data_IF_206357223397
#
_entry.id   IF_206357223397
#
_cell.length_a   1.000
_cell.length_b   1.000
_cell.length_c   1.000
_cell.angle_alpha   90.00
_cell.angle_beta   90.00
_cell.angle_gamma   90.00
#
_symmetry.space_group_name_H-M   'P 1'
#
loop_
_entity.id
_entity.type
_entity.pdbx_description
1 polymer ?
#
# COMPACT_ATOMS: atom_id res chain seq x y z
N UNK A 1 -25.73 0.54 3.22
CA UNK A 1 -25.07 0.64 4.41
C UNK A 1 -24.31 1.89 4.78
N UNK A 2 -24.59 2.14 6.21
CA UNK A 2 -23.53 3.53 6.37
C UNK A 2 -22.33 2.96 7.58
N UNK A 3 -21.24 3.11 6.87
CA UNK A 3 -19.80 2.81 7.01
C UNK A 3 -19.13 3.97 7.45
N UNK A 4 -18.56 3.51 8.46
CA UNK A 4 -17.37 4.35 9.49
C UNK A 4 -16.26 4.47 9.13
N UNK A 5 -15.67 4.86 8.65
CA UNK A 5 -13.84 4.57 8.33
C UNK A 5 -12.94 5.57 8.85
N UNK A 6 -11.76 5.35 9.93
CA UNK A 6 -11.45 6.02 10.71
C UNK A 6 -10.51 5.21 10.39
N UNK A 7 -9.30 6.25 9.70
CA UNK A 7 -7.49 6.34 9.63
C UNK A 7 -6.97 8.01 9.83
N UNK A 8 -5.83 7.37 10.16
CA UNK A 8 -4.57 8.59 10.39
C UNK A 8 -3.52 9.00 9.00
N UNK A 9 -3.94 8.22 7.46
CA UNK A 9 -3.49 7.99 6.50
C UNK A 9 -4.50 8.38 5.74
N UNK A 10 -4.63 10.00 5.40
CA UNK A 10 -5.60 10.70 4.20
C UNK A 10 -4.75 11.72 3.81
N UNK A 11 -5.76 12.39 2.33
CA UNK A 11 -5.02 13.32 1.95
C UNK A 11 -4.87 14.23 2.87
N UNK A 12 -3.89 15.49 2.66
CA UNK A 12 -2.71 15.18 1.29
C UNK A 12 -1.71 13.99 1.01
N UNK A 13 -1.67 13.33 2.00
CA UNK A 13 -0.59 12.21 1.84
C UNK A 13 -1.03 11.75 0.55
N UNK A 14 0.39 11.11 0.15
CA UNK A 14 0.32 10.49 -1.24
C UNK A 14 1.10 9.24 -1.13
N UNK A 15 0.50 8.00 -0.77
CA UNK A 15 0.98 6.42 0.07
C UNK A 15 -0.43 5.28 -0.47
N UNK A 16 0.48 4.30 -0.26
CA UNK A 16 -0.54 3.29 -1.21
C UNK A 16 -2.10 2.87 0.03
N UNK A 17 -2.00 3.56 1.50
CA UNK A 17 -2.80 3.25 1.87
C UNK A 17 -4.16 4.13 1.60
N UNK A 18 -3.66 5.23 1.61
CA UNK A 18 -4.58 6.58 1.39
C UNK A 18 -5.00 6.28 -0.28
N UNK A 19 -4.60 6.06 -1.32
CA UNK A 19 -5.00 4.98 -2.42
C UNK A 19 -6.19 4.20 -2.80
N UNK A 20 -5.25 2.94 -1.61
CA UNK A 20 -6.51 2.17 -1.42
C UNK A 20 -7.49 2.22 -0.92
N UNK A 21 -7.64 3.01 0.31
CA UNK A 21 -8.80 4.01 1.04
C UNK A 21 -9.98 4.68 0.19
N UNK A 22 -9.48 5.69 -0.84
CA UNK A 22 -9.84 5.97 -1.39
C UNK A 22 -10.65 5.38 -2.61
N UNK A 23 -10.08 4.51 -3.59
CA UNK A 23 -10.30 3.75 -4.51
C UNK A 23 -11.34 3.00 -3.78
N UNK A 24 -11.31 2.24 -2.99
CA UNK A 24 -12.63 1.51 -2.30
C UNK A 24 -13.67 2.12 -1.83
N UNK A 25 -13.37 2.83 -1.26
CA UNK A 25 -14.77 4.47 -0.80
C UNK A 25 -15.92 4.94 -1.85
N UNK A 26 -14.83 5.12 -3.08
CA UNK A 26 -15.54 5.50 -4.24
C UNK A 26 -16.06 4.55 -4.94
N UNK A 27 -15.84 3.25 -4.77
CA UNK A 27 -16.75 2.15 -5.71
C UNK A 27 -17.75 2.01 -4.64
N UNK A 28 -17.97 1.89 -3.31
CA UNK A 28 -18.42 1.46 -2.13
C UNK A 28 -20.10 2.77 -2.00
N UNK A 29 -19.25 3.92 -2.75
CA UNK A 29 -20.16 4.84 -2.87
C UNK A 29 -20.87 5.07 -4.26
N UNK A 30 -20.58 4.36 -5.27
CA UNK A 30 -21.32 3.92 -6.52
C UNK A 30 -22.49 2.95 -6.05
N UNK A 31 -21.74 1.99 -5.23
CA UNK A 31 -22.64 0.76 -4.98
C UNK A 31 -24.09 1.09 -4.61
N UNK A 32 -23.86 3.05 -3.95
CA UNK A 32 -25.36 3.07 -3.04
C UNK A 32 -25.12 2.97 -1.41
N UNK A 33 -23.56 2.45 -1.04
CA UNK A 33 -23.18 2.84 0.50
C UNK A 33 -23.03 4.17 0.86
N UNK A 34 -23.03 4.45 2.14
CA UNK A 34 -22.13 5.92 2.73
C UNK A 34 -21.27 5.62 3.36
N UNK A 35 -20.14 5.76 2.82
CA UNK A 35 -19.01 6.14 3.70
C UNK A 35 -18.80 7.59 4.07
N UNK A 36 -18.32 7.36 5.44
CA UNK A 36 -17.99 8.66 6.08
C UNK A 36 -16.05 8.55 6.79
N UNK A 37 -15.72 9.23 5.98
CA UNK A 37 -14.49 9.36 6.86
C UNK A 37 -14.18 9.57 7.83
N UNK A 38 -13.43 9.41 8.92
CA UNK A 38 -12.82 10.37 10.10
C UNK A 38 -11.27 10.65 10.27
N UNK A 39 -10.71 11.44 9.87
CA UNK A 39 -9.56 11.64 9.27
C UNK A 39 -8.74 12.77 10.07
N UNK A 40 -7.26 12.86 9.85
CA UNK A 40 -6.35 13.95 10.64
C UNK A 40 -7.15 15.32 10.32
N UNK A 41 -7.10 15.59 9.24
CA UNK A 41 -7.92 17.11 8.66
C UNK A 41 -8.88 17.21 9.37
N UNK A 42 -9.71 16.99 10.12
CA UNK A 42 -10.90 17.24 10.82
C UNK A 42 -10.62 17.34 12.19
N UNK A 43 -9.01 17.47 12.43
CA UNK A 43 -8.96 17.55 13.83
C UNK A 43 -7.40 18.49 13.91
N UNK A 44 -7.46 19.21 15.41
CA UNK A 44 -5.95 19.99 15.70
C UNK A 44 -5.20 18.76 15.24
N UNK A 45 -3.62 19.21 14.69
CA UNK A 45 -3.19 17.86 14.44
C UNK A 45 -1.27 18.87 14.28
N UNK A 46 -0.95 17.63 14.78
CA UNK A 46 1.03 18.07 14.31
C UNK A 46 1.72 16.85 13.90
N UNK A 47 2.28 17.39 12.89
CA UNK A 47 3.63 16.84 12.30
C UNK A 47 4.05 15.73 12.51
N UNK A 48 4.00 14.58 12.01
CA UNK A 48 4.81 13.15 12.40
C UNK A 48 6.67 13.80 12.34
N UNK A 49 7.41 13.82 13.39
CA UNK A 49 8.67 13.88 13.45
C UNK A 49 9.39 13.85 12.24
N UNK A 50 9.16 12.55 11.96
CA UNK A 50 10.08 11.57 10.73
C UNK A 50 9.60 12.24 9.75
N UNK A 51 8.01 12.64 9.60
CA UNK A 51 7.25 12.18 7.87
C UNK A 51 6.50 13.84 8.33
N UNK A 52 6.97 14.74 8.26
CA UNK A 52 6.09 15.88 8.48
C UNK A 52 4.48 16.11 7.60
N UNK A 53 4.67 15.44 6.81
CA UNK A 53 3.15 15.26 5.90
C UNK A 53 2.22 14.43 6.38
N UNK A 54 2.80 13.51 7.05
CA UNK A 54 1.73 12.77 8.60
C UNK A 54 1.25 13.61 9.23
N UNK A 55 -0.05 13.76 9.38
CA UNK A 55 -0.50 14.38 10.89
C UNK A 55 -1.03 13.45 11.52
N UNK A 56 -0.49 13.96 12.86
CA UNK A 56 -0.79 13.67 13.99
C UNK A 56 -2.43 14.07 14.48
N UNK A 57 -3.29 14.00 14.71
CA UNK A 57 -4.55 14.16 15.02
C UNK A 57 -4.36 14.11 16.61
N UNK A 58 -4.61 15.49 17.23
CA UNK A 58 -4.52 16.12 18.60
C UNK A 58 -6.38 15.44 19.29
N UNK A 59 -6.46 14.42 19.43
CA UNK A 59 -7.99 14.42 19.80
C UNK A 59 -7.88 13.05 20.60
N UNK A 60 -9.11 12.87 21.21
CA UNK A 60 -9.60 11.63 22.32
C UNK A 60 -10.47 10.78 21.84
N UNK A 61 -11.16 9.63 22.72
CA UNK A 61 -11.92 8.83 22.53
C UNK A 61 -13.33 9.76 22.89
N UNK A 62 -13.72 10.63 23.31
CA UNK A 62 -14.76 10.83 23.44
C UNK A 62 -15.15 12.26 22.14
N UNK A 63 -14.34 12.85 21.84
CA UNK A 63 -14.76 13.64 20.70
C UNK A 63 -15.12 12.43 19.56
N UNK A 64 -13.93 11.81 18.91
CA UNK A 64 -14.50 10.80 17.86
C UNK A 64 -15.94 9.97 18.07
N UNK A 65 -15.84 9.82 19.43
CA UNK A 65 -16.94 8.60 19.84
C UNK A 65 -18.46 9.46 19.64
N UNK A 66 -18.26 10.85 19.58
CA UNK A 66 -19.73 11.93 19.74
C UNK A 66 -19.43 11.70 18.15
N UNK A 67 -18.67 11.62 17.29
CA UNK A 67 -19.19 11.49 15.41
C UNK A 67 -19.83 10.34 15.65
N UNK A 68 -18.62 9.18 15.87
CA UNK A 68 -19.62 7.96 15.74
C UNK A 68 -20.37 7.75 16.22
N UNK A 69 -21.35 8.25 17.28
CA UNK A 69 -22.72 8.20 17.59
C UNK A 69 -23.50 9.12 16.43
N UNK A 70 -23.23 10.43 16.40
CA UNK A 70 -24.06 11.13 15.65
C UNK A 70 -23.82 10.37 13.28
N UNK A 71 -23.17 9.58 13.48
CA UNK A 71 -23.40 8.84 12.07
C UNK A 71 -23.93 7.69 12.30
N UNK A 72 -24.15 6.77 13.37
CA UNK A 72 -25.14 5.86 13.48
C UNK A 72 -24.78 4.48 12.61
N UNK A 73 -23.51 4.21 12.67
CA UNK A 73 -22.69 3.52 11.26
C UNK A 73 -23.08 2.22 11.21
N UNK A 74 -23.65 1.35 10.47
CA UNK A 74 -23.71 -0.11 10.74
C UNK A 74 -22.81 -0.99 10.60
N UNK A 75 -21.20 -0.12 10.03
CA UNK A 75 -19.99 -0.75 10.08
C UNK A 75 -19.23 0.06 10.68
N UNK A 76 -18.27 -0.40 11.52
CA UNK A 76 -16.72 0.66 11.79
C UNK A 76 -15.91 -0.08 11.11
N UNK A 77 -15.14 0.55 10.83
CA UNK A 77 -13.58 0.17 9.80
C UNK A 77 -12.31 1.19 10.43
N UNK A 78 -11.43 0.52 11.03
CA UNK A 78 -10.52 1.73 11.86
C UNK A 78 -8.98 0.77 11.37
N UNK A 79 -8.78 2.01 9.92
CA UNK A 79 -7.60 1.55 9.23
C UNK A 79 -6.20 1.66 9.47
N UNK A 80 -6.30 2.07 10.34
CA UNK A 80 -4.36 2.59 10.87
C UNK A 80 -4.54 2.54 12.12
N UNK A 81 -3.38 2.70 12.82
CA UNK A 81 -2.93 1.85 14.44
C UNK A 81 -2.50 3.70 14.87
N UNK A 82 -2.42 4.53 14.50
CA UNK A 82 -2.44 5.75 14.78
C UNK A 82 -3.59 6.61 15.81
N UNK A 83 -3.22 7.76 16.22
CA UNK A 83 -4.34 8.75 17.34
C UNK A 83 -5.58 8.43 17.25
N UNK A 84 -5.94 8.79 15.92
CA UNK A 84 -6.99 8.49 15.49
C UNK A 84 -7.64 7.36 15.63
N UNK A 85 -7.08 5.93 15.11
CA UNK A 85 -7.63 4.66 15.41
C UNK A 85 -7.16 3.79 16.76
N UNK A 86 -6.32 4.89 17.73
CA UNK A 86 -6.45 4.41 18.95
C UNK A 86 -7.81 5.22 19.93
N UNK A 87 -8.07 6.56 19.52
CA UNK A 87 -9.48 6.65 19.93
C UNK A 87 -10.72 6.32 19.36
N UNK A 88 -10.68 5.68 18.02
CA UNK A 88 -11.81 5.27 17.77
C UNK A 88 -12.07 3.54 18.83
N UNK A 89 -10.85 2.99 18.74
CA UNK A 89 -10.73 1.72 19.48
C UNK A 89 -11.30 1.63 20.71
N UNK A 90 -10.73 2.39 21.69
CA UNK A 90 -11.05 2.77 23.01
C UNK A 90 -12.35 3.60 23.23
N UNK A 91 -12.92 4.06 22.15
CA UNK A 91 -14.22 3.93 22.22
C UNK A 91 -15.49 2.81 22.12
N UNK A 92 -15.03 2.52 20.36
CA UNK A 92 -15.72 1.12 21.00
C UNK A 92 -15.70 -0.13 21.83
N UNK A 93 -14.58 -0.15 21.98
CA UNK A 93 -14.52 -1.45 23.09
C UNK A 93 -15.17 -0.75 24.55
N UNK A 94 -15.45 0.52 25.34
CA UNK A 94 -16.15 1.16 25.70
C UNK A 94 -17.60 1.32 25.55
N UNK A 95 -17.96 0.93 24.57
CA UNK A 95 -19.44 1.15 24.04
C UNK A 95 -20.06 -0.45 24.10
N UNK A 96 -19.31 -1.52 23.88
CA UNK A 96 -18.85 -2.65 23.50
C UNK A 96 -19.45 -2.92 21.72
N UNK A 97 -19.18 -1.68 20.73
CA UNK A 97 -19.14 -1.51 19.38
C UNK A 97 -18.15 -2.75 18.42
N UNK A 98 -18.77 -3.73 17.76
CA UNK A 98 -17.97 -4.41 17.25
C UNK A 98 -17.31 -3.51 15.71
N UNK A 99 -15.99 -3.79 15.49
CA UNK A 99 -14.99 -2.89 14.34
C UNK A 99 -13.79 -4.11 14.03
N UNK A 100 -13.70 -3.80 12.44
CA UNK A 100 -12.77 -4.52 12.41
C UNK A 100 -11.36 -3.35 12.15
N UNK A 101 -10.30 -3.78 11.68
CA UNK A 101 -9.16 -2.87 11.66
C UNK A 101 -8.38 -3.89 10.22
N UNK A 102 -7.43 -3.17 9.74
CA UNK A 102 -6.40 -3.22 8.52
C UNK A 102 -4.94 -3.37 9.33
N UNK A 103 -4.31 -4.08 8.38
CA UNK A 103 -2.65 -4.05 8.42
C UNK A 103 -2.20 -3.82 7.53
N UNK A 104 -1.87 -2.43 7.06
CA UNK A 104 -1.49 -2.10 5.85
C UNK A 104 -0.14 -1.92 6.04
N UNK A 105 0.45 -1.87 6.87
CA UNK A 105 2.24 -1.31 7.26
C UNK A 105 3.10 -2.13 7.67
N UNK A 106 4.19 -2.60 8.13
CA UNK A 106 4.97 -3.12 8.42
C UNK A 106 5.63 -2.30 9.74
N UNK A 107 4.34 -2.19 10.14
CA UNK A 107 4.87 -1.15 11.65
C UNK A 107 6.09 -1.49 12.58
N UNK A 108 6.20 -2.46 13.12
CA UNK A 108 7.07 -3.23 13.84
C UNK A 108 8.65 -3.02 13.00
N UNK A 109 8.59 -3.58 11.99
CA UNK A 109 10.00 -3.21 10.89
C UNK A 109 10.15 -2.36 10.90
N UNK A 110 9.51 -1.24 10.20
CA UNK A 110 9.23 0.56 10.45
C UNK A 110 9.88 1.02 11.50
N UNK A 111 9.28 0.89 12.32
CA UNK A 111 9.58 1.65 13.66
C UNK A 111 11.61 0.94 13.90
N UNK A 112 11.41 -0.11 13.98
CA UNK A 112 13.02 -1.10 14.18
C UNK A 112 14.13 -0.04 13.50
N UNK A 113 14.12 -0.18 12.34
CA UNK A 113 14.57 0.66 11.33
C UNK A 113 15.23 1.95 11.44
N UNK A 114 13.94 2.99 11.85
CA UNK A 114 14.29 4.19 12.62
C UNK A 114 14.42 4.60 13.91
N UNK A 115 14.25 3.14 15.20
CA UNK A 115 14.71 3.99 16.40
C UNK A 115 15.94 2.89 16.91
N UNK A 116 16.53 1.55 15.86
CA UNK A 116 17.42 0.88 16.03
C UNK A 116 17.04 -0.11 17.35
N UNK A 117 16.08 -0.11 17.98
CA UNK A 117 15.18 -1.00 18.79
C UNK A 117 15.12 -2.31 17.93
N UNK A 118 14.94 -3.64 18.14
CA UNK A 118 14.29 -4.92 17.46
C UNK A 118 12.60 -4.78 17.29
N UNK A 119 12.25 -5.13 16.03
CA UNK A 119 10.99 -5.34 15.86
C UNK A 119 10.31 -6.10 16.68
N UNK A 120 10.59 -7.00 17.41
CA UNK A 120 10.22 -7.90 18.39
C UNK A 120 9.14 -6.65 19.50
N UNK A 121 9.94 -5.54 20.10
CA UNK A 121 9.83 -4.77 20.51
C UNK A 121 8.04 -4.08 20.49
N UNK A 122 7.94 -3.88 18.93
CA UNK A 122 6.89 -3.44 18.46
C UNK A 122 5.79 -4.19 18.65
N UNK A 123 6.03 -5.84 18.24
CA UNK A 123 4.39 -6.56 18.45
C UNK A 123 3.80 -6.65 19.24
N UNK A 124 4.25 -6.74 20.65
CA UNK A 124 3.00 -6.26 21.80
C UNK A 124 1.60 -5.86 21.64
N UNK A 125 2.59 -4.16 20.98
CA UNK A 125 1.64 -3.11 20.90
C UNK A 125 0.37 -3.39 19.69
N UNK A 126 0.86 -4.07 18.75
CA UNK A 126 -0.20 -4.27 17.49
C UNK A 126 -1.10 -5.35 17.86
N UNK A 127 -0.32 -6.57 18.63
CA UNK A 127 -1.15 -7.59 19.04
C UNK A 127 -2.20 -6.55 20.25
N UNK A 128 -2.37 -5.77 20.50
CA UNK A 128 -3.04 -5.35 22.00
C UNK A 128 -3.73 -4.73 20.47
N UNK A 129 -3.56 -3.74 20.07
CA UNK A 129 -4.32 -2.92 18.83
C UNK A 129 -5.62 -3.50 18.30
N UNK A 130 -5.11 -5.06 17.62
CA UNK A 130 -5.27 -5.53 17.03
C UNK A 130 -6.41 -6.72 17.36
N UNK A 131 -6.53 -7.27 18.58
CA UNK A 131 -7.19 -8.33 18.91
C UNK A 131 -8.33 -8.39 19.41
N UNK A 132 -8.66 -7.02 19.60
CA UNK A 132 -10.22 -7.02 19.92
C UNK A 132 -11.01 -7.13 18.47
N UNK A 133 -10.75 -6.60 17.22
CA UNK A 133 -11.46 -6.23 16.21
C UNK A 133 -11.96 -7.87 16.15
N UNK A 134 -12.95 -7.55 15.16
CA UNK A 134 -13.87 -8.47 14.91
C UNK A 134 -13.52 -9.52 13.76
N UNK A 135 -12.73 -8.66 12.58
CA UNK A 135 -11.67 -8.85 11.42
C UNK A 135 -10.34 -8.03 11.67
N UNK A 136 -9.42 -8.45 11.33
CA UNK A 136 -8.08 -8.01 10.76
C UNK A 136 -7.87 -8.36 9.20
N UNK A 137 -7.95 -7.24 7.87
CA UNK A 137 -7.73 -7.03 6.95
C UNK A 137 -6.00 -7.28 6.35
N UNK A 138 -6.13 -8.22 5.84
CA UNK A 138 -4.40 -8.43 5.37
C UNK A 138 -4.58 -8.70 4.06
N UNK A 139 -3.59 -8.50 3.54
CA UNK A 139 -3.73 -7.77 1.52
C UNK A 139 -3.16 -9.37 1.31
N UNK A 140 -2.49 -9.79 2.02
CA UNK A 140 -1.13 -10.57 1.26
C UNK A 140 -1.13 -12.27 2.48
N UNK A 141 -0.66 -13.22 1.80
CA UNK A 141 -0.60 -14.55 2.84
C UNK A 141 0.14 -14.94 3.70
N UNK A 142 1.52 -14.42 2.69
CA UNK A 142 3.00 -14.09 3.74
C UNK A 142 2.45 -13.16 5.07
N UNK A 143 2.09 -11.84 4.98
CA UNK A 143 1.63 -11.08 5.96
C UNK A 143 0.42 -11.55 6.84
N UNK A 144 -0.21 -12.85 6.16
CA UNK A 144 -1.37 -13.76 6.91
C UNK A 144 -0.95 -14.08 8.08
N UNK A 145 0.39 -14.77 7.81
CA UNK A 145 1.04 -16.03 8.31
C UNK A 145 2.01 -15.56 9.41
N UNK A 146 2.24 -14.43 9.64
CA UNK A 146 3.57 -13.16 10.22
C UNK A 146 2.03 -12.96 11.17
N UNK A 147 1.27 -12.52 11.03
CA UNK A 147 0.07 -12.16 11.83
C UNK A 147 -0.30 -13.31 12.56
N UNK A 148 -0.72 -14.82 12.40
CA UNK A 148 -0.79 -16.00 13.00
C UNK A 148 0.39 -16.16 13.96
N UNK A 149 1.50 -16.00 12.85
CA UNK A 149 2.58 -16.35 14.08
C UNK A 149 2.57 -15.47 15.44
N UNK A 150 2.24 -13.95 15.41
CA UNK A 150 1.68 -13.14 16.38
C UNK A 150 0.85 -13.56 16.95
N UNK A 151 -0.40 -14.60 17.35
CA UNK A 151 -1.41 -15.10 17.54
C UNK A 151 -2.72 -14.29 17.44
N UNK A 152 -2.47 -13.88 15.85
CA UNK A 152 -3.92 -13.02 15.56
C UNK A 152 -4.38 -13.56 14.77
N UNK A 153 -5.72 -14.11 15.00
CA UNK A 153 -6.79 -15.14 14.27
C UNK A 153 -7.73 -14.62 13.58
N UNK A 154 -8.11 -13.53 13.73
CA UNK A 154 -9.42 -13.20 13.06
C UNK A 154 -9.15 -12.44 11.59
N UNK A 155 -8.10 -12.93 10.97
CA UNK A 155 -7.79 -12.70 9.90
C UNK A 155 -8.36 -12.42 8.74
N UNK A 156 -8.91 -11.48 7.93
CA UNK A 156 -9.62 -11.57 6.58
C UNK A 156 -8.52 -10.91 5.65
N UNK A 157 -8.94 -11.73 4.45
CA UNK A 157 -8.18 -11.75 3.19
C UNK A 157 -8.81 -9.87 2.62
N UNK A 158 -7.86 -9.25 2.00
CA UNK A 158 -7.96 -7.78 1.54
C UNK A 158 -7.23 -7.15 0.84
N UNK A 159 -7.34 -7.39 -0.61
CA UNK A 159 -6.83 -7.26 -1.30
C UNK A 159 -6.41 -5.99 -2.47
N UNK A 160 -5.64 -5.55 -2.78
CA UNK A 160 -5.39 -4.26 -3.73
C UNK A 160 -6.23 -4.71 -4.76
N UNK A 161 -5.80 -3.31 -5.92
CA UNK A 161 -6.35 -3.22 -7.26
C UNK A 161 -5.89 -1.94 -7.71
N UNK A 162 -5.48 -1.82 -9.36
CA UNK A 162 -5.20 -1.17 -10.12
C UNK A 162 -5.97 -0.59 -11.04
N UNK A 163 -6.26 0.61 -11.45
CA UNK A 163 -7.72 1.09 -12.38
C UNK A 163 -6.90 0.78 -13.99
N UNK A 164 -7.09 -0.31 -14.51
CA UNK A 164 -7.46 -0.78 -15.44
C UNK A 164 -7.43 0.30 -16.76
N UNK A 165 -8.22 1.35 -17.07
CA UNK A 165 -8.49 2.20 -17.27
C UNK A 165 -7.61 3.26 -17.61
N UNK A 166 -6.45 3.04 -16.85
CA UNK A 166 -5.09 4.27 -16.96
C UNK A 166 -4.45 3.65 -17.27
N UNK A 167 -3.90 2.04 -16.52
CA UNK A 167 -2.71 1.48 -16.58
C UNK A 167 -3.26 -0.16 -17.48
N UNK A 168 -2.44 0.12 -18.99
CA UNK A 168 -2.74 -0.67 -19.59
C UNK A 168 -1.52 -0.97 -20.62
N UNK A 169 -1.14 -1.84 -21.27
CA UNK A 169 0.36 -2.33 -22.09
C UNK A 169 -0.07 -1.01 -23.46
N UNK A 170 -0.95 -0.87 -23.88
CA UNK A 170 -1.69 0.23 -24.95
C UNK A 170 -1.31 1.74 -24.49
N UNK A 171 -0.69 1.93 -23.49
CA UNK A 171 -0.35 3.47 -23.11
C UNK A 171 0.98 3.61 -24.01
N UNK A 172 0.77 5.00 -24.58
CA UNK A 172 1.77 5.18 -25.44
C UNK A 172 3.25 5.67 -24.46
N UNK A 173 4.25 5.17 -24.62
CA UNK A 173 5.52 5.55 -23.50
C UNK A 173 5.82 6.87 -23.81
N UNK A 174 6.69 7.71 -22.66
CA UNK A 174 6.84 9.00 -22.78
C UNK A 174 8.28 8.90 -24.08
N UNK A 175 8.21 10.42 -24.68
CA UNK A 175 8.87 10.57 -25.70
C UNK A 175 10.80 10.43 -25.28
N UNK A 176 10.46 10.92 -24.03
CA UNK A 176 12.24 10.73 -23.14
C UNK A 176 12.78 9.09 -23.75
N UNK A 177 11.52 8.09 -23.62
CA UNK A 177 12.23 6.97 -23.46
C UNK A 177 12.42 5.95 -24.96
N UNK A 178 12.16 6.93 -25.82
CA UNK A 178 12.22 6.61 -27.50
C UNK A 178 13.94 7.22 -27.89
N UNK A 179 14.59 7.29 -27.10
CA UNK A 179 15.81 7.92 -27.33
C UNK A 179 16.92 7.35 -25.76
N UNK A 180 16.47 6.97 -25.23
CA UNK A 180 16.94 5.98 -24.00
C UNK A 180 17.56 4.57 -24.67
N UNK A 181 18.59 4.58 -24.20
CA UNK A 181 19.49 3.07 -24.70
C UNK A 181 18.69 1.86 -23.66
N UNK A 182 18.30 0.96 -24.64
CA UNK A 182 17.67 -0.23 -23.31
C UNK A 182 18.45 -1.17 -23.18
N UNK A 183 17.91 -2.10 -22.29
CA UNK A 183 16.44 -2.21 -21.94
C UNK A 183 16.41 -1.04 -20.71
N UNK A 184 15.39 -0.22 -20.89
CA UNK A 184 15.11 0.41 -19.80
C UNK A 184 14.31 0.38 -18.63
N UNK A 185 15.28 0.50 -17.38
CA UNK A 185 14.55 -0.51 -15.83
C UNK A 185 14.46 0.55 -15.58
N UNK A 186 12.67 0.61 -15.41
CA UNK A 186 12.48 1.71 -14.12
C UNK A 186 11.77 1.09 -12.86
N UNK A 187 11.98 2.27 -11.49
CA UNK A 187 11.91 2.71 -10.62
C UNK A 187 10.89 3.14 -10.79
N UNK A 188 9.69 2.76 -9.68
CA UNK A 188 8.49 3.69 -9.26
C UNK A 188 8.21 4.12 -8.19
N UNK A 189 7.92 4.67 -7.23
CA UNK A 189 8.20 4.85 -5.77
C UNK A 189 8.70 6.42 -4.61
N UNK A 190 8.24 6.44 -3.52
CA UNK A 190 9.10 7.05 -2.66
C UNK A 190 10.35 7.09 -2.71
N UNK A 191 11.41 8.07 -3.00
CA UNK A 191 13.04 8.12 -3.26
C UNK A 191 13.06 8.23 -1.89
N UNK A 192 12.98 7.20 -0.87
CA UNK A 192 13.78 7.14 0.57
C UNK A 192 14.26 6.06 0.99
N UNK A 193 14.78 5.92 2.16
CA UNK A 193 16.11 5.21 2.43
C UNK A 193 15.18 3.64 2.29
N UNK A 194 14.08 3.26 2.94
CA UNK A 194 13.28 2.07 3.46
C UNK A 194 12.79 1.65 2.41
N UNK A 195 13.14 2.38 0.83
CA UNK A 195 12.43 1.95 -0.82
C UNK A 195 13.64 1.33 -0.95
N UNK A 196 15.00 1.25 -0.82
CA UNK A 196 16.41 0.99 -1.20
C UNK A 196 16.42 1.00 -2.49
N UNK A 197 16.33 2.46 -2.89
CA UNK A 197 16.86 3.02 -4.72
C UNK A 197 17.95 2.74 -4.93
N UNK A 198 19.38 3.31 -3.63
CA UNK A 198 20.06 2.64 -3.94
C UNK A 198 20.57 1.38 -4.58
N UNK A 199 20.54 0.02 -4.18
CA UNK A 199 20.20 -0.75 -4.61
C UNK A 199 20.15 -0.73 -5.85
N UNK A 200 18.84 -0.57 -6.79
CA UNK A 200 19.01 -0.23 -8.26
C UNK A 200 19.41 0.32 -8.39
N UNK A 201 19.91 1.71 -7.76
CA UNK A 201 21.21 2.82 -9.03
C UNK A 201 22.10 1.96 -9.10
N UNK A 202 22.39 1.14 -8.38
CA UNK A 202 23.92 0.34 -7.85
C UNK A 202 24.16 -0.94 -9.16
N UNK A 203 22.74 -1.44 -9.07
CA UNK A 203 23.03 -2.60 -10.28
C UNK A 203 23.66 -1.83 -11.36
N UNK A 204 24.10 -2.94 -12.07
CA UNK A 204 25.55 -2.95 -13.53
C UNK A 204 24.72 -3.59 -14.59
N UNK A 205 23.98 -4.19 -14.37
CA UNK A 205 22.66 -4.45 -15.55
C UNK A 205 22.92 -3.39 -16.35
N UNK A 206 23.31 -3.54 -17.70
CA UNK A 206 23.18 -2.19 -18.92
C UNK A 206 22.05 -1.78 -19.62
N UNK A 207 22.09 -0.38 -19.93
CA UNK A 207 20.65 -0.05 -20.46
C UNK A 207 20.80 1.54 -19.22
N UNK A 208 19.44 1.82 -19.56
CA UNK A 208 19.16 3.10 -18.78
C UNK A 208 18.33 3.05 -17.78
N UNK A 209 18.57 3.68 -16.23
CA UNK A 209 17.47 3.61 -15.24
C UNK A 209 16.99 4.84 -15.29
N UNK A 210 15.59 4.82 -14.66
CA UNK A 210 14.94 5.79 -14.86
C UNK A 210 13.79 5.97 -13.32
N UNK A 211 14.22 6.85 -12.91
CA UNK A 211 13.49 7.04 -11.50
C UNK A 211 12.59 7.94 -11.41
N UNK A 212 10.85 7.06 -11.21
CA UNK A 212 9.70 7.86 -10.77
C UNK A 212 8.82 7.86 -9.54
N UNK A 213 8.89 9.48 -9.10
CA UNK A 213 8.46 8.96 -7.28
C UNK A 213 9.95 10.73 -7.29
N UNK A 214 9.45 11.24 -6.02
CA UNK A 214 9.71 12.28 -4.71
C UNK A 214 10.02 11.64 -3.58
N UNK A 215 10.56 12.13 -2.52
CA UNK A 215 11.16 11.93 -1.41
C UNK A 215 12.36 12.22 -0.87
N UNK A 216 12.41 12.12 0.35
CA UNK A 216 13.68 12.95 1.25
C UNK A 216 15.44 12.29 0.55
N UNK A 217 14.92 11.55 -0.09
CA UNK A 217 17.00 10.71 -0.86
C UNK A 217 16.53 11.48 -2.24
N UNK A 218 15.58 12.01 -2.95
CA UNK A 218 16.00 12.79 -4.12
C UNK A 218 17.29 13.43 -4.10
N UNK A 219 17.34 14.85 -3.90
CA UNK A 219 18.66 15.09 -4.07
C UNK A 219 19.80 14.40 -3.86
N UNK A 220 20.05 13.99 -2.91
CA UNK A 220 21.13 13.28 -2.73
C UNK A 220 21.36 11.95 -4.09
N UNK A 221 20.28 11.52 -4.24
CA UNK A 221 20.65 10.21 -5.15
C UNK A 221 20.77 11.02 -6.72
N UNK A 222 20.16 12.18 -6.88
CA UNK A 222 20.37 12.70 -8.25
C UNK A 222 21.66 13.24 -8.51
N UNK A 223 22.61 13.62 -7.57
CA UNK A 223 23.82 14.13 -7.24
C UNK A 223 24.80 12.77 -7.40
N UNK A 224 24.77 12.12 -6.66
CA UNK A 224 25.26 10.57 -6.82
C UNK A 224 25.65 9.47 -7.80
N UNK A 225 23.92 9.59 -8.97
CA UNK A 225 23.65 9.02 -10.06
C UNK A 225 23.63 9.76 -11.08
N UNK A 226 24.16 10.57 -11.67
CA UNK A 226 23.83 12.01 -12.67
C UNK A 226 23.39 11.26 -14.02
N UNK A 227 23.83 9.66 -14.27
CA UNK A 227 23.74 9.15 -15.52
C UNK A 227 22.29 8.01 -15.19
N UNK A 228 21.57 8.49 -14.57
CA UNK A 228 20.12 8.18 -14.26
C UNK A 228 19.26 9.24 -14.40
N UNK A 229 17.62 8.91 -14.94
CA UNK A 229 16.92 9.62 -15.23
C UNK A 229 15.80 9.58 -14.31
N UNK A 230 15.89 11.32 -13.35
CA UNK A 230 15.08 10.92 -12.67
C UNK A 230 13.84 12.19 -12.85
N UNK A 231 12.79 11.96 -12.73
CA UNK A 231 11.49 12.00 -13.55
C UNK A 231 10.57 12.91 -12.67
N UNK A 232 10.79 12.84 -11.33
CA UNK A 232 9.73 13.58 -10.09
C UNK A 232 8.41 12.44 -9.81
N UNK A 233 7.34 12.97 -9.73
CA UNK A 233 6.17 12.48 -9.15
C UNK A 233 5.74 12.40 -10.51
N UNK A 234 5.19 11.42 -10.94
CA UNK A 234 3.92 10.98 -11.58
C UNK A 234 2.65 10.30 -11.37
N UNK A 235 1.54 10.79 -11.62
CA UNK A 235 0.08 10.19 -11.74
C UNK A 235 -0.58 9.75 -12.98
N UNK A 236 -1.72 9.05 -12.66
CA UNK A 236 -2.79 8.26 -13.94
C UNK A 236 -2.01 8.12 -15.00
N UNK A 237 -2.72 8.78 -16.53
CA UNK A 237 -1.79 8.32 -17.78
C UNK A 237 -0.39 8.52 -17.55
N UNK A 238 0.10 9.50 -17.12
CA UNK A 238 1.62 10.15 -17.54
C UNK A 238 2.52 8.73 -16.80
N UNK A 239 1.81 8.10 -15.09
CA UNK A 239 2.47 7.15 -14.51
C UNK A 239 2.40 6.10 -15.53
N UNK A 240 1.23 5.32 -16.22
CA UNK A 240 0.71 4.50 -16.57
C UNK A 240 1.97 4.35 -18.19
N UNK A 241 2.12 5.45 -19.19
CA UNK A 241 3.12 5.44 -19.96
C UNK A 241 4.75 5.03 -19.42
N UNK A 242 5.08 5.79 -18.35
CA UNK A 242 6.30 4.94 -17.85
C UNK A 242 6.70 3.44 -17.86
N UNK A 243 5.34 3.13 -17.32
CA UNK A 243 5.38 1.32 -16.83
C UNK A 243 5.62 0.90 -18.24
N UNK A 244 3.94 1.11 -19.08
CA UNK A 244 4.05 0.79 -20.51
C UNK A 244 5.86 0.88 -21.15
N UNK A 245 6.28 1.82 -21.58
CA UNK A 245 7.60 2.01 -22.09
C UNK A 245 8.91 1.31 -21.48
N UNK A 246 8.48 1.25 -20.29
CA UNK A 246 9.82 0.45 -19.91
C UNK A 246 10.22 -1.09 -19.95
N UNK A 247 11.24 -2.09 -19.69
CA UNK A 247 11.51 -2.69 -20.23
C UNK A 247 11.09 -4.02 -19.08
N UNK A 248 11.42 -3.46 -17.84
CA UNK A 248 11.59 -4.30 -16.44
C UNK A 248 11.11 -3.16 -15.72
N UNK A 249 10.45 -3.48 -14.85
CA UNK A 249 9.76 -2.58 -13.60
C UNK A 249 11.03 -3.06 -12.66
N UNK A 250 11.87 -2.30 -11.83
CA UNK A 250 12.90 -3.03 -10.38
C UNK A 250 12.37 -2.48 -9.35
N UNK A 251 11.49 -3.60 -8.55
CA UNK A 251 11.75 -3.66 -6.87
C UNK A 251 12.62 -3.97 -6.13
N UNK A 252 13.26 -2.76 -5.72
CA UNK A 252 14.25 -3.19 -4.80
C UNK A 252 13.75 -3.07 -3.29
N UNK A 253 13.24 -2.72 -3.00
CA UNK A 253 11.94 -2.46 -1.81
C UNK A 253 12.31 -4.03 -0.98
N UNK A 254 12.75 -3.69 0.32
CA UNK A 254 12.65 -5.16 1.39
C UNK A 254 11.47 -5.18 2.33
N UNK A 255 10.71 -4.03 2.35
CA UNK A 255 9.33 -3.93 3.78
C UNK A 255 8.12 -3.39 3.26
N UNK A 256 8.00 -3.61 2.17
CA UNK A 256 6.55 -3.74 1.83
C UNK A 256 5.70 -4.78 2.03
N UNK A 257 4.61 -4.39 2.14
CA UNK A 257 3.49 -5.49 2.56
C UNK A 257 2.88 -5.72 1.66
N UNK A 258 2.55 -5.21 0.11
CA UNK A 258 2.07 -5.48 -0.99
C UNK A 258 2.46 -5.14 -2.03
N UNK A 259 2.54 -3.93 -2.45
CA UNK A 259 3.48 -3.69 -3.35
C UNK A 259 2.57 -2.58 -4.73
N UNK A 260 1.56 -2.33 -4.47
CA UNK A 260 0.68 -1.55 -5.64
C UNK A 260 1.50 -0.97 -7.08
N UNK A 261 2.52 -0.66 -6.77
CA UNK A 261 3.22 -0.45 -8.13
C UNK A 261 3.80 -1.57 -8.69
N UNK A 262 3.72 -2.80 -8.13
CA UNK A 262 3.83 -3.93 -8.92
C UNK A 262 2.99 -4.24 -10.31
N UNK A 263 1.37 -4.11 -9.44
CA UNK A 263 0.84 -4.63 -10.04
C UNK A 263 0.01 -3.42 -11.17
N UNK A 264 0.56 -2.31 -11.03
CA UNK A 264 0.42 -1.07 -12.05
C UNK A 264 1.90 -1.35 -13.16
N UNK A 265 2.31 -1.88 -12.66
CA UNK A 265 3.62 -2.39 -13.67
C UNK A 265 2.70 -3.30 -14.60
N UNK A 266 2.62 -4.64 -13.72
CA UNK A 266 1.43 -5.53 -14.80
C UNK A 266 1.01 -5.46 -15.26
N UNK A 267 -0.12 -4.32 -14.52
CA UNK A 267 -1.70 -4.28 -15.72
C UNK A 267 -0.63 -3.67 -16.99
N UNK A 268 0.22 -2.78 -17.24
CA UNK A 268 0.86 -1.97 -18.01
C UNK A 268 2.26 -3.39 -19.15
N UNK A 269 1.31 -4.83 -18.62
CA UNK A 269 2.64 -5.48 -19.74
C UNK A 269 4.35 -5.20 -18.87
N UNK A 270 4.12 -4.69 -18.16
CA UNK A 270 5.85 -4.67 -17.84
C UNK A 270 6.62 -5.68 -16.81
N UNK A 271 7.18 -6.28 -16.84
CA UNK A 271 7.72 -7.68 -16.01
C UNK A 271 8.55 -6.93 -14.69
N UNK A 272 8.64 -7.77 -13.25
CA UNK A 272 9.04 -7.24 -12.80
C UNK A 272 10.18 -7.85 -11.90
N UNK A 273 11.37 -7.13 -11.41
CA UNK A 273 12.59 -7.75 -10.90
C UNK A 273 12.60 -7.73 -9.62
N UNK A 274 12.51 -8.59 -8.79
CA UNK A 274 12.58 -7.80 -7.12
C UNK A 274 13.38 -8.50 -6.48
N UNK A 275 13.28 -8.71 -4.92
CA UNK A 275 13.93 -9.65 -3.95
C UNK A 275 13.13 -10.69 -3.63
N UNK A 276 13.21 -11.44 -3.31
CA UNK A 276 12.14 -12.83 -2.61
C UNK A 276 11.87 -12.20 -1.35
N UNK A 277 11.06 -11.14 -1.01
CA UNK A 277 10.55 -10.61 0.28
C UNK A 277 9.10 -10.68 -0.16
N UNK A 278 8.01 -10.65 1.34
CA UNK A 278 6.97 -9.83 0.99
C UNK A 278 6.39 -9.29 0.49
N UNK A 279 5.62 -9.29 -0.25
CA UNK A 279 4.36 -8.50 -1.44
C UNK A 279 5.31 -9.11 -2.98
N UNK A 280 6.81 -8.83 -3.32
CA UNK A 280 6.89 -10.27 -4.63
C UNK A 280 6.34 -11.35 -4.39
N UNK A 281 6.74 -11.87 -3.57
CA UNK A 281 6.50 -13.58 -3.10
C UNK A 281 4.86 -13.82 -2.98
N UNK A 282 4.25 -12.77 -2.65
CA UNK A 282 2.19 -12.84 -2.82
C UNK A 282 2.19 -12.56 -4.18
N UNK A 283 2.61 -11.82 -4.88
CA UNK A 283 2.09 -10.87 -6.16
C UNK A 283 2.47 -11.68 -7.37
N UNK A 284 3.90 -12.27 -7.43
CA UNK A 284 4.50 -12.47 -8.69
C UNK A 284 4.64 -13.95 -8.68
N UNK A 285 4.23 -14.45 -10.26
CA UNK A 285 4.10 -15.70 -10.68
C UNK A 285 5.44 -15.84 -11.38
N UNK A 286 6.40 -16.80 -11.67
CA UNK A 286 7.05 -17.08 -12.76
C UNK A 286 7.50 -16.62 -13.85
N UNK A 287 5.67 -16.27 -14.32
CA UNK A 287 5.64 -16.04 -16.09
C UNK A 287 5.94 -14.35 -15.80
N UNK A 288 5.14 -13.69 -14.56
CA UNK A 288 5.38 -12.04 -14.58
C UNK A 288 6.31 -11.51 -13.49
N UNK A 289 7.22 -11.89 -13.06
CA UNK A 289 8.48 -11.76 -12.63
C UNK A 289 9.44 -12.47 -11.71
N UNK A 290 10.79 -11.97 -11.70
CA UNK A 290 11.37 -12.89 -11.01
C UNK A 290 12.14 -12.57 -9.82
N UNK A 291 12.43 -13.01 -9.20
CA UNK A 291 12.88 -12.80 -7.65
C UNK A 291 14.19 -13.42 -7.55
N UNK A 292 15.24 -12.73 -7.29
CA UNK A 292 16.78 -13.09 -6.63
C UNK A 292 16.96 -12.37 -5.29
N UNK A 293 18.35 -13.02 -5.03
CA UNK A 293 19.44 -12.47 -3.76
C UNK A 293 19.82 -11.01 -4.67
N UNK A 294 20.45 -11.16 -6.07
CA UNK A 294 21.00 -9.95 -6.90
C UNK A 294 19.84 -9.78 -7.57
N UNK A 295 19.38 -7.94 -7.99
CA UNK A 295 18.99 -7.55 -8.50
C UNK A 295 19.25 -7.13 -10.29
N UNK A 296 20.79 -7.71 -10.25
CA UNK A 296 21.23 -7.99 -11.30
C UNK A 296 20.99 -9.44 -12.42
N UNK A 297 20.16 -10.24 -11.47
CA UNK A 297 20.42 -11.71 -11.88
C UNK A 297 18.35 -11.49 -12.00
N UNK A 298 17.77 -10.53 -11.23
CA UNK A 298 16.91 -10.39 -11.29
C UNK A 298 16.22 -9.79 -12.62
N UNK A 299 16.47 -8.70 -12.75
CA UNK A 299 17.07 -7.97 -14.35
C UNK A 299 16.50 -8.63 -15.45
N UNK A 300 18.44 -9.36 -15.22
CA UNK A 300 18.31 -10.07 -16.17
C UNK A 300 17.04 -11.13 -17.16
N UNK A 301 16.71 -11.86 -15.87
CA UNK A 301 15.77 -13.10 -16.24
C UNK A 301 14.38 -12.57 -16.26
N UNK A 302 13.98 -11.37 -15.56
CA UNK A 302 12.52 -10.82 -16.13
C UNK A 302 12.53 -10.32 -17.06
N UNK A 303 13.83 -9.77 -18.00
CA UNK A 303 13.52 -9.09 -19.82
C UNK A 303 13.47 -10.05 -20.88
N UNK A 304 13.33 -11.56 -20.06
CA UNK A 304 12.80 -12.63 -20.64
C UNK A 304 11.34 -13.12 -20.86
N UNK A 305 10.90 -12.21 -19.55
CA UNK A 305 9.31 -12.87 -19.86
C UNK A 305 8.84 -12.31 -20.55
N UNK A 306 7.10 -12.56 -21.27
CA UNK A 306 6.37 -12.64 -22.10
C UNK A 306 5.37 -11.25 -21.10
N UNK A 307 5.41 -9.83 -22.27
CA UNK A 307 4.64 -9.10 -21.19
C UNK A 307 3.00 -8.99 -21.49
N UNK A 308 2.80 -9.78 -22.20
CA UNK A 308 0.99 -10.42 -22.37
C UNK A 308 0.73 -11.35 -21.53
N UNK A 309 1.32 -12.36 -20.94
CA UNK A 309 1.12 -12.47 -19.61
C UNK A 309 1.05 -11.97 -18.01
N UNK A 310 2.13 -10.72 -18.49
CA UNK A 310 2.37 -9.88 -17.07
C UNK A 310 0.72 -8.93 -17.11
N UNK A 311 0.47 -8.77 -18.12
CA UNK A 311 -0.97 -8.05 -18.78
C UNK A 311 -1.92 -8.60 -17.83
N UNK A 312 -2.37 -10.11 -18.30
CA UNK A 312 -3.04 -10.61 -18.08
C UNK A 312 -2.90 -10.88 -16.44
N UNK A 313 -2.03 -11.66 -15.62
CA UNK A 313 -2.05 -11.23 -14.46
C UNK A 313 -2.35 -9.94 -13.71
N UNK A 314 -2.16 -9.52 -13.83
CA UNK A 314 -2.29 -7.49 -13.75
C UNK A 314 -3.27 -7.08 -14.00
N UNK A 315 -4.08 -7.37 -14.37
CA UNK A 315 -5.78 -7.28 -15.14
C UNK A 315 -6.81 -8.05 -13.95
N UNK A 316 -6.17 -8.95 -12.97
CA UNK A 316 -6.42 -9.60 -11.84
C UNK A 316 -6.83 -8.76 -10.61
N UNK A 317 -6.31 -8.30 -10.43
CA UNK A 317 -5.85 -6.89 -9.32
C UNK A 317 -7.17 -5.48 -10.12
N UNK A 318 -8.59 -5.93 -9.07
CA UNK A 318 -9.80 -4.84 -9.70
C UNK A 318 -9.33 -4.68 -8.73
N UNK A 319 -9.92 -2.85 -8.54
CA UNK A 319 -10.75 -2.49 -7.59
C UNK A 319 -12.13 -2.94 -7.14
N UNK A 320 -12.58 -3.25 -7.70
CA UNK A 320 -14.23 -4.12 -7.46
C UNK A 320 -13.95 -4.97 -6.85
N UNK A 321 -13.25 -5.87 -6.72
CA UNK A 321 -12.74 -7.33 -6.95
C UNK A 321 -12.36 -6.71 -4.96
N UNK A 322 -11.23 -5.59 -4.99
CA UNK A 322 -10.74 -5.10 -3.34
C UNK A 322 -12.45 -4.92 -3.05
N UNK A 323 -12.84 -4.18 -2.85
CA UNK A 323 -13.74 -3.61 -2.73
C UNK A 323 -14.98 -4.34 -1.85
N UNK A 324 -15.28 -5.39 -2.74
CA UNK A 324 -16.46 -6.66 -2.50
C UNK A 324 -15.46 -7.62 -1.19
N UNK A 325 -14.51 -7.19 -1.09
CA UNK A 325 -13.67 -7.96 -0.29
C UNK A 325 -13.54 -6.85 1.38
N UNK A 326 -13.61 -6.01 0.60
CA UNK A 326 -13.67 -4.95 2.03
C UNK A 326 -15.03 -5.15 2.98
N UNK A 327 -16.18 -4.76 1.85
CA UNK A 327 -17.53 -5.04 2.51
C UNK A 327 -18.04 -6.27 3.07
N UNK A 328 -17.62 -7.60 2.62
CA UNK A 328 -17.62 -9.12 2.99
C UNK A 328 -16.77 -8.68 4.46
N UNK A 329 -16.04 -8.54 4.42
CA UNK A 329 -15.02 -8.41 5.70
C UNK A 329 -15.71 -7.51 7.22
N UNK A 330 -16.19 -6.72 7.01
CA UNK A 330 -16.93 -5.77 7.64
C UNK A 330 -17.72 -6.61 8.76
N UNK A 331 -17.61 -5.74 10.16
CA UNK A 331 -18.64 -6.52 11.21
C UNK A 331 -19.58 -5.63 11.17
N UNK A 332 -20.90 -6.24 10.62
CA UNK A 332 -22.25 -5.37 11.03
C UNK A 332 -22.60 -5.61 12.28
N UNK A 333 -23.20 -5.03 12.91
CA UNK A 333 -23.33 -4.20 14.51
C UNK A 333 -25.06 -5.34 14.47
N UNK A 334 -25.66 -5.67 13.10
CA UNK A 334 -27.30 -6.53 13.20
C UNK A 334 -27.15 -7.72 13.06
N UNK A 335 -25.81 -8.76 13.05
CA UNK A 335 -25.80 -9.73 13.20
C UNK A 335 -25.47 -10.29 14.87
N UNK A 336 -25.90 -9.74 15.84
CA UNK A 336 -26.20 -10.09 17.55
C UNK A 336 -26.77 -9.69 17.50
N UNK A 337 -28.29 -8.98 17.54
CA UNK A 337 -29.63 -8.90 18.40
C UNK A 337 -30.99 -9.26 18.19
N UNK A 338 -30.13 -10.91 17.49
CA UNK A 338 -31.77 -11.68 17.09
C UNK A 338 -30.89 -13.15 18.10
N UNK A 339 -31.31 -13.09 18.93
CA UNK A 339 -30.77 -14.19 19.53
C UNK A 339 -30.96 -14.17 21.42
N UNK A 340 -31.55 -13.66 22.34
CA UNK A 340 -32.03 -13.71 23.27
C UNK A 340 -33.25 -13.90 23.64
#
# INVERSE_FOLDING_TARGET
MAIALVTDAWSPQVNGVVRTLTAVTSILEAWGHRVTIISPDQYRSLPCPSYPEIRLALTGRNTVGRRLDALSPDAIHIATEGPLGLAARRYCLARGLAFTTAYHTQFPDYLARRTGLPAATFWPYIRWFHRPARGIMVATDTVRAQLRAQGLVNLRHWSRGVDLSAFSPLTEPPELFLNLPRPIQLYVGRVAVEKNVEAFLESRHPGSKVVVGDGPALDRLEKAYPEAHFLGSKTGRDLAACYAGADVFVFPSKTDTFGLVMIEALACGTPVAAYPVQGPLDILTPQTGVMANSLDDAIAAALRLNRDDCAAHGARFTWEASARQFLSALACETAGAIAA
#
